data_IF_669387780048
#
_entry.id   IF_669387780048
#
_cell.length_a   1.000
_cell.length_b   1.000
_cell.length_c   1.000
_cell.angle_alpha   90.00
_cell.angle_beta   90.00
_cell.angle_gamma   90.00
#
_symmetry.space_group_name_H-M   'P 1'
#
loop_
_entity.id
_entity.type
_entity.pdbx_description
1 polymer ?
#
# COMPACT_ATOMS: atom_id res chain seq x y z
N UNK A 1 -42.98 5.67 30.48
CA UNK A 1 -42.42 5.68 29.12
C UNK A 1 -41.36 6.64 29.41
N UNK A 2 -40.97 7.09 30.25
CA UNK A 2 -40.05 8.25 30.48
C UNK A 2 -38.60 7.34 31.30
N UNK A 3 -38.78 6.35 31.84
CA UNK A 3 -37.64 5.25 31.51
C UNK A 3 -37.15 4.61 30.76
N UNK A 4 -38.12 4.13 29.56
CA UNK A 4 -37.92 3.39 28.57
C UNK A 4 -37.23 4.46 27.70
N UNK A 5 -37.44 6.16 27.47
CA UNK A 5 -36.69 6.50 26.84
C UNK A 5 -35.13 7.01 27.45
N UNK A 6 -35.34 6.88 28.52
CA UNK A 6 -33.93 7.07 29.20
C UNK A 6 -32.76 5.90 28.81
N UNK A 7 -33.73 4.87 28.94
CA UNK A 7 -32.49 3.45 28.41
C UNK A 7 -32.07 3.69 27.15
N UNK A 8 -33.24 3.74 26.23
CA UNK A 8 -32.87 4.14 24.71
C UNK A 8 -31.62 5.22 24.57
N UNK A 9 -31.72 6.28 24.90
CA UNK A 9 -30.62 7.13 25.01
C UNK A 9 -29.28 6.58 25.64
N UNK A 10 -29.06 5.95 26.82
CA UNK A 10 -27.88 5.55 27.52
C UNK A 10 -27.40 4.57 26.62
N UNK A 11 -28.23 4.04 26.00
CA UNK A 11 -27.22 2.57 25.09
C UNK A 11 -27.02 3.64 23.65
N UNK A 12 -27.30 4.41 23.10
CA UNK A 12 -26.98 5.28 21.99
C UNK A 12 -26.24 6.47 22.46
N UNK A 13 -25.49 6.67 23.34
CA UNK A 13 -24.55 7.10 24.01
C UNK A 13 -23.26 6.43 24.21
N UNK A 14 -23.87 5.07 24.48
CA UNK A 14 -22.64 3.82 24.76
C UNK A 14 -21.88 3.71 23.36
N UNK A 15 -22.97 3.68 22.10
CA UNK A 15 -22.29 3.33 21.11
C UNK A 15 -21.83 4.99 20.32
N UNK A 16 -21.57 5.73 20.67
CA UNK A 16 -20.81 7.05 20.37
C UNK A 16 -19.50 6.64 19.59
N UNK A 17 -18.95 5.62 19.81
CA UNK A 17 -17.83 5.34 19.16
C UNK A 17 -17.45 4.72 17.96
N UNK A 18 -18.43 4.89 17.04
CA UNK A 18 -18.41 4.10 15.37
C UNK A 18 -17.49 5.09 15.05
N UNK A 19 -16.17 4.62 14.89
CA UNK A 19 -14.63 5.49 14.44
C UNK A 19 -15.04 5.57 12.73
N UNK A 20 -15.21 6.31 12.62
CA UNK A 20 -15.41 6.90 10.71
C UNK A 20 -13.94 6.70 10.72
N UNK A 21 -13.53 5.20 9.73
CA UNK A 21 -12.30 5.34 9.00
C UNK A 21 -11.84 7.07 8.55
N UNK A 22 -10.68 7.26 9.91
CA UNK A 22 -9.52 8.21 9.15
C UNK A 22 -9.22 7.17 7.97
N UNK A 23 -9.65 7.95 6.94
CA UNK A 23 -8.87 7.82 5.86
C UNK A 23 -7.80 9.47 5.51
N UNK A 24 -7.11 9.04 6.25
CA UNK A 24 -5.98 10.12 6.81
C UNK A 24 -5.31 10.87 5.41
N UNK A 25 -5.57 12.04 5.14
CA UNK A 25 -5.32 12.18 3.76
C UNK A 25 -4.48 11.88 3.20
N UNK A 26 -4.20 10.79 2.38
CA UNK A 26 -3.46 9.97 1.50
C UNK A 26 -3.43 11.07 0.17
N UNK A 27 -2.70 12.08 0.50
CA UNK A 27 -2.56 12.63 -0.70
C UNK A 27 -2.16 12.08 -1.93
N UNK A 28 -2.48 12.41 -3.24
CA UNK A 28 -1.72 11.70 -4.33
C UNK A 28 -0.33 11.60 -4.19
N UNK A 29 0.05 12.70 -4.00
CA UNK A 29 1.82 12.99 -3.43
C UNK A 29 2.03 11.29 -2.31
N UNK A 30 1.25 11.52 -1.59
CA UNK A 30 2.00 9.90 -0.82
C UNK A 30 2.15 8.58 -1.30
N UNK A 31 0.79 8.64 -2.30
CA UNK A 31 0.45 7.52 -3.35
C UNK A 31 1.41 7.22 -4.25
N UNK A 32 2.04 8.09 -5.13
CA UNK A 32 3.20 8.62 -5.84
C UNK A 32 4.64 7.85 -5.15
N UNK A 33 5.09 8.83 -3.90
CA UNK A 33 6.32 8.15 -3.51
C UNK A 33 6.39 7.03 -2.68
N UNK A 34 5.26 6.37 -2.42
CA UNK A 34 4.77 4.81 -2.34
C UNK A 34 5.11 3.89 -3.34
N UNK A 35 4.81 4.46 -4.69
CA UNK A 35 4.80 3.82 -5.88
C UNK A 35 6.03 3.40 -6.64
N UNK A 36 6.53 5.06 -6.22
CA UNK A 36 8.25 5.27 -6.88
C UNK A 36 9.21 4.32 -6.09
N UNK A 37 9.03 4.16 -4.70
CA UNK A 37 10.00 3.41 -3.82
C UNK A 37 10.15 1.99 -4.06
N UNK A 38 8.48 1.46 -4.61
CA UNK A 38 7.98 0.23 -4.50
C UNK A 38 8.72 -0.46 -6.20
N UNK A 39 8.56 0.38 -7.36
CA UNK A 39 9.09 0.76 -8.58
C UNK A 39 9.72 1.46 -8.88
N UNK A 40 10.74 0.75 -9.26
CA UNK A 40 12.19 1.64 -9.54
C UNK A 40 11.53 2.10 -10.89
N UNK A 41 12.01 3.58 -11.05
CA UNK A 41 11.81 4.23 -12.55
C UNK A 41 12.98 3.72 -13.51
N UNK A 42 13.78 3.58 -12.77
CA UNK A 42 14.83 3.16 -14.27
C UNK A 42 15.30 1.51 -14.61
N UNK A 43 15.11 1.38 -15.36
CA UNK A 43 15.32 0.10 -16.41
C UNK A 43 16.62 0.25 -16.77
N UNK A 44 17.02 -1.27 -16.18
CA UNK A 44 18.42 -1.64 -16.32
C UNK A 44 18.50 -2.35 -17.55
N UNK A 45 19.52 -2.09 -18.34
CA UNK A 45 19.33 -2.48 -19.43
C UNK A 45 21.10 -3.49 -19.34
N UNK A 46 20.93 -4.74 -20.13
CA UNK A 46 22.33 -5.14 -19.50
C UNK A 46 22.38 -6.06 -21.05
N UNK A 47 23.60 -6.04 -21.70
CA UNK A 47 23.93 -7.02 -22.33
C UNK A 47 24.84 -8.04 -21.99
N UNK A 48 24.20 -9.08 -22.70
CA UNK A 48 25.71 -10.63 -22.82
C UNK A 48 26.35 -10.26 -23.91
N UNK A 49 27.42 -11.30 -24.07
CA UNK A 49 29.13 -11.28 -25.37
C UNK A 49 28.22 -11.96 -25.97
N UNK A 50 27.36 -13.41 -25.85
CA UNK A 50 26.74 -13.78 -26.97
C UNK A 50 25.34 -14.47 -26.81
N UNK A 51 24.87 -14.79 -27.88
CA UNK A 51 23.36 -15.31 -27.88
C UNK A 51 23.04 -16.31 -27.03
N UNK A 52 24.35 -17.38 -26.91
CA UNK A 52 23.95 -18.94 -26.59
C UNK A 52 24.68 -19.30 -25.87
N UNK A 53 25.12 -20.11 -24.93
CA UNK A 53 26.14 -20.51 -24.25
C UNK A 53 25.88 -22.29 -24.28
N UNK A 54 27.38 -22.93 -23.40
CA UNK A 54 27.13 -24.29 -23.64
C UNK A 54 27.74 -24.51 -21.83
N UNK A 55 27.35 -25.17 -21.18
CA UNK A 55 28.02 -25.89 -19.86
C UNK A 55 29.25 -25.62 -20.04
N UNK A 56 29.77 -25.13 -19.16
CA UNK A 56 31.08 -24.74 -18.44
C UNK A 56 31.69 -23.37 -19.18
N UNK A 57 30.71 -22.97 -20.40
CA UNK A 57 31.01 -21.28 -20.50
C UNK A 57 31.29 -20.21 -19.35
N UNK A 58 31.82 -19.06 -19.90
CA UNK A 58 31.88 -17.93 -18.80
C UNK A 58 30.79 -16.68 -19.51
N UNK A 59 30.13 -16.87 -18.98
CA UNK A 59 29.23 -15.36 -19.17
C UNK A 59 29.61 -13.47 -19.19
N UNK A 60 29.95 -12.67 -19.65
CA UNK A 60 30.48 -11.55 -19.50
C UNK A 60 28.58 -10.69 -19.87
N UNK A 61 29.15 -9.97 -18.84
CA UNK A 61 27.82 -8.86 -18.81
C UNK A 61 28.46 -7.47 -18.63
N UNK A 62 27.47 -6.31 -19.39
CA UNK A 62 27.97 -4.92 -19.72
C UNK A 62 26.67 -3.93 -19.47
#
# INVERSE_FOLDING_TARGET
MKAITFVLCAFFLLNADIQAQDMGTDTIQKLFLEQISLYPQEKVHVQTDKPSYISGDTIWMR
#
